data_IF_229157947978
#
_entry.id   IF_229157947978
#
_cell.length_a   1.000
_cell.length_b   1.000
_cell.length_c   1.000
_cell.angle_alpha   90.00
_cell.angle_beta   90.00
_cell.angle_gamma   90.00
#
_symmetry.space_group_name_H-M   'P 1'
#
loop_
_entity.id
_entity.type
_entity.pdbx_description
1 polymer ?
#
# COMPACT_ATOMS: atom_id res chain seq x y z
N UNK A 1 7.17 -30.65 52.67
CA UNK A 1 6.42 -29.02 51.89
C UNK A 1 7.38 -28.69 51.32
N UNK A 2 6.99 -29.38 49.67
CA UNK A 2 7.73 -28.76 48.46
C UNK A 2 7.20 -27.98 47.97
N UNK A 3 7.51 -26.40 47.88
CA UNK A 3 7.67 -25.25 47.20
C UNK A 3 7.47 -25.19 45.42
N UNK A 4 6.42 -24.86 45.04
CA UNK A 4 6.15 -24.65 43.52
C UNK A 4 6.62 -23.57 43.29
N UNK A 5 7.35 -23.65 42.44
CA UNK A 5 8.26 -22.99 41.94
C UNK A 5 7.15 -22.16 40.20
N UNK A 6 5.99 -21.60 40.56
CA UNK A 6 4.98 -21.43 39.45
C UNK A 6 6.18 -19.92 38.75
N UNK A 7 6.74 -20.91 37.43
CA UNK A 7 7.24 -20.03 36.35
C UNK A 7 6.13 -19.05 35.69
N UNK A 8 5.71 -17.65 35.97
CA UNK A 8 5.41 -17.21 35.28
C UNK A 8 6.39 -16.79 34.07
N UNK A 9 6.12 -17.62 32.54
CA UNK A 9 6.33 -17.19 31.42
C UNK A 9 5.16 -16.07 31.00
N UNK A 10 6.04 -14.90 31.15
CA UNK A 10 5.79 -13.48 30.18
C UNK A 10 5.66 -14.05 29.00
N UNK A 11 4.28 -13.40 28.51
CA UNK A 11 4.00 -13.22 27.25
C UNK A 11 5.01 -12.35 26.65
N UNK A 12 6.28 -12.59 25.61
CA UNK A 12 6.64 -11.57 25.02
C UNK A 12 5.76 -12.00 23.95
N UNK A 13 5.15 -10.56 23.19
CA UNK A 13 4.39 -10.02 22.13
C UNK A 13 5.62 -10.49 21.17
N UNK A 14 5.28 -11.48 20.31
CA UNK A 14 6.16 -11.92 19.55
C UNK A 14 6.13 -11.10 18.01
N UNK A 15 7.59 -9.88 18.08
CA UNK A 15 7.76 -9.52 16.97
C UNK A 15 9.48 -9.95 16.66
N UNK A 16 9.38 -10.46 15.20
CA UNK A 16 10.38 -10.78 14.44
C UNK A 16 10.84 -9.82 14.15
N UNK A 17 12.67 -10.33 14.42
CA UNK A 17 13.38 -9.52 13.29
C UNK A 17 13.79 -10.12 11.98
N UNK A 18 13.14 -9.56 10.81
CA UNK A 18 13.85 -10.06 9.53
C UNK A 18 15.34 -9.58 9.30
N UNK A 19 15.63 -10.42 8.10
CA UNK A 19 17.07 -9.96 7.67
C UNK A 19 17.25 -8.76 6.71
N UNK A 20 18.20 -7.95 7.00
CA UNK A 20 18.38 -6.77 6.22
C UNK A 20 18.45 -7.13 4.59
N UNK A 21 18.00 -7.60 3.70
CA UNK A 21 18.83 -7.39 2.13
C UNK A 21 18.59 -6.38 1.54
N UNK A 22 18.25 -5.09 2.37
CA UNK A 22 18.37 -3.96 1.81
C UNK A 22 20.27 -3.42 1.56
N UNK A 23 21.17 -4.06 2.07
CA UNK A 23 22.11 -4.31 2.20
C UNK A 23 22.73 -4.75 1.12
N UNK A 24 22.28 -5.63 0.63
CA UNK A 24 22.68 -6.15 -0.82
C UNK A 24 22.79 -5.13 -1.82
N UNK A 25 21.34 -4.17 -1.73
CA UNK A 25 21.62 -2.85 -2.86
C UNK A 25 22.58 -2.06 -2.75
N UNK A 26 23.29 -1.81 -1.32
CA UNK A 26 24.00 -0.76 -0.96
C UNK A 26 22.81 0.18 -0.55
N UNK A 27 21.41 0.29 -0.21
CA UNK A 27 20.73 1.27 0.25
C UNK A 27 20.00 0.74 1.79
N UNK A 28 18.68 1.48 2.05
CA UNK A 28 18.45 1.58 3.31
C UNK A 28 17.39 1.75 2.89
N UNK A 29 16.27 1.17 4.20
CA UNK A 29 14.58 0.51 3.61
C UNK A 29 14.30 0.14 4.96
N UNK A 30 13.22 -0.63 4.56
CA UNK A 30 12.38 -1.21 5.89
C UNK A 30 11.15 -2.18 4.68
N UNK A 31 11.09 -3.24 5.28
CA UNK A 31 10.08 -3.93 5.01
C UNK A 31 9.37 -4.89 6.42
N UNK A 32 7.85 -4.48 6.43
CA UNK A 32 7.66 -5.17 7.67
C UNK A 32 6.30 -6.26 6.70
N UNK A 33 6.19 -7.46 8.28
CA UNK A 33 4.54 -8.03 7.64
C UNK A 33 3.56 -7.88 8.77
N UNK A 34 2.48 -8.10 8.67
CA UNK A 34 1.34 -8.79 9.63
C UNK A 34 0.64 -9.33 9.20
N UNK A 35 0.00 -10.32 10.15
CA UNK A 35 -0.79 -11.79 9.96
C UNK A 35 -2.05 -11.65 10.32
N UNK A 36 -2.06 -10.20 11.12
CA UNK A 36 -3.31 -10.08 11.96
C UNK A 36 -3.14 -10.13 13.86
N UNK A 37 -2.06 -10.58 14.21
CA UNK A 37 -1.41 -10.77 15.39
C UNK A 37 0.00 -10.60 15.72
N UNK A 38 0.69 -10.85 15.17
CA UNK A 38 2.19 -10.68 14.96
C UNK A 38 3.07 -9.48 13.72
N UNK A 39 3.54 -8.86 13.90
CA UNK A 39 4.36 -7.91 13.41
C UNK A 39 6.28 -8.48 13.40
N UNK A 40 6.44 -8.68 12.23
CA UNK A 40 7.86 -8.94 11.79
C UNK A 40 8.51 -7.80 10.81
N UNK A 41 9.55 -7.57 11.21
CA UNK A 41 10.39 -6.56 10.83
C UNK A 41 11.93 -6.38 10.50
N UNK A 42 13.13 -6.23 9.56
CA UNK A 42 14.28 -5.47 9.45
C UNK A 42 14.45 -4.13 10.34
N UNK A 43 13.36 -3.56 10.77
CA UNK A 43 13.67 -2.18 11.31
C UNK A 43 12.37 -1.88 11.68
N UNK A 44 12.17 -2.42 12.77
CA UNK A 44 10.74 -1.95 13.53
C UNK A 44 10.86 -0.27 13.92
N UNK A 45 11.74 0.53 13.94
CA UNK A 45 12.10 2.19 14.15
C UNK A 45 11.35 2.68 12.95
N UNK A 46 12.24 2.49 11.78
CA UNK A 46 12.05 2.91 10.39
C UNK A 46 10.09 2.41 9.96
N UNK A 47 10.03 1.17 10.32
CA UNK A 47 8.63 0.74 10.12
C UNK A 47 7.44 1.56 10.84
N UNK A 48 7.88 2.45 11.93
CA UNK A 48 7.18 3.16 12.49
C UNK A 48 6.87 4.64 11.83
N UNK A 49 8.20 5.22 10.99
CA UNK A 49 8.43 6.39 10.34
C UNK A 49 7.36 7.03 9.37
N UNK A 50 6.69 7.99 9.27
CA UNK A 50 5.87 8.66 8.50
C UNK A 50 6.07 8.82 6.98
N UNK A 51 5.81 8.57 6.02
CA UNK A 51 5.97 9.22 4.63
C UNK A 51 5.06 9.61 3.74
N UNK A 52 5.31 10.08 2.66
CA UNK A 52 4.30 10.00 1.76
C UNK A 52 3.77 8.82 1.15
N UNK A 53 2.74 8.44 0.72
CA UNK A 53 1.96 7.21 0.47
C UNK A 53 2.50 7.10 -0.81
N UNK A 54 2.76 8.59 -2.14
CA UNK A 54 2.82 8.73 -3.23
C UNK A 54 1.73 7.27 -4.04
N UNK A 55 1.89 7.02 -4.83
CA UNK A 55 0.91 5.99 -5.90
C UNK A 55 0.08 5.14 -5.13
N UNK A 56 1.07 4.55 -3.79
CA UNK A 56 0.10 3.45 -2.94
C UNK A 56 -1.08 4.09 -2.57
N UNK A 57 -1.54 5.12 -2.47
CA UNK A 57 -2.57 5.74 -2.26
C UNK A 57 -3.75 5.69 -3.31
N UNK A 58 -3.42 4.99 -4.23
CA UNK A 58 -4.24 4.71 -5.24
C UNK A 58 -5.22 3.56 -5.05
N UNK A 59 -4.99 2.96 -4.01
CA UNK A 59 -5.42 1.94 -3.43
C UNK A 59 -6.30 2.02 -3.07
N UNK A 60 -6.95 3.21 -2.15
CA UNK A 60 -7.93 3.51 -0.80
C UNK A 60 -8.94 4.62 -1.61
N UNK A 61 -7.90 5.68 -2.78
CA UNK A 61 -8.70 6.32 -3.52
C UNK A 61 -10.02 5.39 -4.54
N UNK A 62 -9.33 4.61 -5.20
CA UNK A 62 -10.42 3.70 -5.76
C UNK A 62 -11.25 3.23 -4.87
N UNK A 63 -10.96 2.87 -3.98
CA UNK A 63 -12.04 2.05 -2.67
C UNK A 63 -12.98 3.29 -2.41
N UNK A 64 -12.49 4.42 -1.68
CA UNK A 64 -13.61 5.66 -1.82
C UNK A 64 -14.59 5.89 -2.74
N UNK A 65 -13.58 5.84 -4.19
CA UNK A 65 -14.52 6.02 -5.57
C UNK A 65 -15.96 5.12 -5.32
N UNK A 66 -15.16 4.05 -5.48
CA UNK A 66 -16.24 2.91 -5.70
C UNK A 66 -17.32 2.63 -4.25
N UNK A 67 -17.39 3.47 -3.01
CA UNK A 67 -18.54 3.56 -2.35
C UNK A 67 -19.34 3.87 -2.35
N UNK A 68 -17.86 5.39 -2.67
CA UNK A 68 -19.71 6.92 -2.85
C UNK A 68 -19.75 6.66 -4.42
N UNK A 69 -19.69 5.66 -5.09
CA UNK A 69 -20.57 5.85 -6.26
C UNK A 69 -20.12 6.59 -7.22
N UNK A 70 -18.86 7.37 -7.24
CA UNK A 70 -17.84 8.21 -8.21
C UNK A 70 -18.07 7.66 -9.70
N UNK A 71 -17.83 6.06 -9.85
CA UNK A 71 -17.58 5.17 -10.66
C UNK A 71 -18.71 4.02 -10.69
N UNK A 72 -19.08 3.30 -11.20
CA UNK A 72 -20.00 2.67 -11.28
C UNK A 72 -19.56 1.41 -10.79
N UNK A 73 -17.85 1.22 -11.47
CA UNK A 73 -16.85 -0.13 -11.36
C UNK A 73 -15.74 0.20 -11.46
N UNK A 74 -15.02 -0.94 -11.81
CA UNK A 74 -13.45 -0.93 -12.16
C UNK A 74 -13.14 -1.36 -13.71
N UNK A 75 -14.21 -1.18 -14.13
CA UNK A 75 -14.49 -1.24 -15.70
C UNK A 75 -14.71 0.75 -16.32
N UNK A 76 -15.57 0.96 -15.95
CA UNK A 76 -16.26 2.32 -16.41
C UNK A 76 -15.23 2.98 -16.58
N UNK A 77 -14.68 3.84 -18.10
CA UNK A 77 -14.02 5.03 -18.36
C UNK A 77 -14.29 6.12 -17.65
N UNK A 78 -13.64 6.48 -16.71
CA UNK A 78 -13.93 7.57 -15.85
C UNK A 78 -12.86 8.84 -16.50
N UNK A 79 -11.87 8.82 -16.96
CA UNK A 79 -10.52 9.37 -17.66
C UNK A 79 -10.45 9.34 -19.06
N UNK A 80 -10.69 10.67 -19.44
CA UNK A 80 -10.61 11.12 -21.31
C UNK A 80 -9.18 11.89 -21.37
N UNK A 81 -8.82 10.97 -22.20
CA UNK A 81 -7.29 11.93 -22.35
C UNK A 81 -7.17 13.26 -23.03
N UNK A 82 -6.52 13.99 -23.13
CA UNK A 82 -6.76 15.12 -23.97
C UNK A 82 -5.80 15.84 -24.33
N UNK A 83 -4.83 15.05 -24.57
CA UNK A 83 -3.41 15.72 -25.53
C UNK A 83 -2.88 16.83 -24.64
N UNK A 84 -3.03 16.54 -23.06
CA UNK A 84 -2.21 16.71 -22.18
C UNK A 84 -0.75 16.58 -21.87
N UNK A 85 -0.04 17.00 -21.50
CA UNK A 85 1.79 16.35 -21.36
C UNK A 85 1.46 15.43 -19.90
N UNK A 86 1.91 14.10 -20.25
CA UNK A 86 2.23 13.55 -19.00
C UNK A 86 3.77 12.77 -19.33
N UNK A 87 4.22 12.41 -17.56
CA UNK A 87 5.23 11.65 -17.51
C UNK A 87 5.46 10.54 -17.86
N UNK A 88 4.35 9.57 -18.22
CA UNK A 88 4.68 8.55 -18.71
C UNK A 88 4.12 8.20 -20.68
N UNK A 89 4.56 7.87 -21.26
CA UNK A 89 3.70 7.70 -22.32
C UNK A 89 2.64 6.40 -22.42
N UNK A 90 3.00 5.92 -21.48
CA UNK A 90 1.63 4.72 -20.83
C UNK A 90 0.12 5.61 -20.52
N UNK A 91 0.65 6.81 -20.23
CA UNK A 91 -0.62 7.85 -19.35
C UNK A 91 -1.69 8.57 -20.47
N UNK A 92 -0.97 8.57 -22.00
CA UNK A 92 -1.66 9.17 -23.58
C UNK A 92 -2.83 8.34 -23.77
N UNK A 93 -4.02 7.87 -22.72
CA UNK A 93 -5.20 6.90 -23.22
C UNK A 93 -5.74 7.47 -22.13
N UNK A 94 -7.29 6.93 -22.83
CA UNK A 94 -8.91 6.86 -21.50
C UNK A 94 -8.31 5.76 -20.59
N UNK A 95 -9.03 5.65 -19.69
CA UNK A 95 -8.79 5.07 -18.43
C UNK A 95 -9.75 4.42 -17.14
N UNK A 96 -10.29 3.35 -17.38
CA UNK A 96 -10.87 2.86 -15.86
C UNK A 96 -9.94 2.79 -14.86
N UNK A 97 -10.43 2.90 -13.63
CA UNK A 97 -9.73 2.41 -12.18
C UNK A 97 -8.50 0.98 -12.58
N UNK A 98 -9.08 -0.09 -13.14
CA UNK A 98 -8.71 -1.27 -13.51
C UNK A 98 -7.05 -0.86 -14.92
N UNK A 99 -7.41 -0.05 -15.35
CA UNK A 99 -5.93 0.65 -16.48
C UNK A 99 -5.18 1.34 -15.16
N UNK A 100 -5.87 2.36 -15.01
CA UNK A 100 -5.42 3.26 -14.43
C UNK A 100 -4.25 2.87 -13.52
N UNK A 101 -4.64 1.82 -12.27
CA UNK A 101 -3.85 1.60 -10.94
C UNK A 101 -2.79 0.87 -11.53
N UNK A 102 -3.26 -0.18 -12.48
CA UNK A 102 -2.00 -0.76 -13.23
C UNK A 102 -0.94 0.25 -14.25
N UNK A 103 -0.93 1.16 -14.64
CA UNK A 103 0.05 2.10 -15.30
C UNK A 103 0.32 3.39 -14.34
N UNK A 104 -0.36 3.45 -12.95
CA UNK A 104 -0.37 4.36 -12.06
C UNK A 104 -0.63 6.01 -12.75
N UNK A 105 -1.15 5.73 -13.52
CA UNK A 105 -1.73 6.90 -13.94
C UNK A 105 -1.86 7.97 -13.14
N UNK A 106 -1.26 9.22 -12.97
CA UNK A 106 -1.68 10.23 -11.88
C UNK A 106 -2.82 11.20 -12.17
N UNK A 107 -2.95 11.32 -13.75
CA UNK A 107 -3.97 12.39 -14.01
C UNK A 107 -5.25 11.87 -13.78
N UNK A 108 -5.14 10.37 -13.91
CA UNK A 108 -6.25 10.16 -13.66
C UNK A 108 -7.10 9.76 -12.25
N UNK A 109 -6.15 9.75 -11.50
CA UNK A 109 -6.14 9.35 -9.47
C UNK A 109 -6.49 10.52 -9.66
N UNK A 110 -6.13 11.91 -10.29
CA UNK A 110 -6.16 13.26 -9.66
C UNK A 110 -7.66 14.01 -10.29
N UNK A 111 -8.08 13.75 -10.97
CA UNK A 111 -9.92 13.43 -11.92
C UNK A 111 -10.65 12.74 -10.83
N UNK A 112 -10.21 11.21 -10.29
CA UNK A 112 -10.70 10.35 -9.56
C UNK A 112 -10.91 11.57 -8.33
N UNK A 113 -10.03 12.51 -7.45
CA UNK A 113 -9.93 12.43 -6.35
C UNK A 113 -10.61 14.20 -6.12
N UNK A 114 -10.53 14.54 -7.27
CA UNK A 114 -11.80 15.74 -7.41
C UNK A 114 -13.08 15.56 -7.65
N UNK A 115 -13.40 14.34 -8.48
CA UNK A 115 -14.77 13.88 -8.67
C UNK A 115 -15.12 13.54 -7.04
N UNK A 116 -14.50 12.86 -6.42
CA UNK A 116 -14.78 12.55 -4.69
C UNK A 116 -15.05 13.65 -4.32
N UNK A 117 -14.26 14.61 -3.96
CA UNK A 117 -14.69 15.94 -3.50
C UNK A 117 -13.48 16.15 -2.17
N UNK A 118 -13.19 17.35 -1.53
CA UNK A 118 -12.76 17.22 -0.47
C UNK A 118 -13.34 16.84 0.98
N UNK A 119 -14.57 17.05 0.85
CA UNK A 119 -15.37 16.83 2.51
C UNK A 119 -15.55 15.01 2.18
N UNK A 120 -15.76 14.30 1.39
CA UNK A 120 -15.55 12.78 1.20
C UNK A 120 -14.61 12.32 1.31
N UNK A 121 -13.46 12.97 0.81
CA UNK A 121 -12.23 12.30 0.78
C UNK A 121 -11.50 12.84 2.52
N UNK A 122 -12.21 13.52 2.98
CA UNK A 122 -11.51 13.78 4.38
C UNK A 122 -12.45 13.16 5.72
N UNK A 123 -13.57 12.92 5.34
CA UNK A 123 -14.07 11.66 5.97
C UNK A 123 -13.76 10.36 5.76
N UNK A 124 -13.36 10.01 4.74
CA UNK A 124 -12.91 8.55 4.58
C UNK A 124 -11.61 8.55 5.03
N UNK A 125 -10.59 9.03 4.83
CA UNK A 125 -9.45 9.37 5.86
C UNK A 125 -9.05 8.82 7.00
N UNK A 126 -10.39 9.98 7.68
CA UNK A 126 -10.72 9.77 8.63
C UNK A 126 -11.03 8.25 9.19
N UNK A 127 -12.23 7.90 8.40
CA UNK A 127 -12.69 6.75 8.74
C UNK A 127 -11.62 5.29 8.85
N UNK A 128 -10.78 5.93 7.73
CA UNK A 128 -9.82 4.78 7.83
C UNK A 128 -8.64 4.87 8.79
N UNK A 129 -8.52 6.17 9.44
CA UNK A 129 -7.48 7.00 10.05
C UNK A 129 -6.33 6.44 9.63
N UNK A 130 -6.08 7.08 8.29
CA UNK A 130 -5.01 6.87 7.07
C UNK A 130 -4.07 7.84 7.62
N UNK A 131 -3.23 7.38 8.33
CA UNK A 131 -1.70 7.76 8.67
C UNK A 131 -2.05 9.59 9.60
N UNK A 132 -1.51 10.70 9.19
CA UNK A 132 -1.83 11.50 9.16
C UNK A 132 -3.19 12.55 9.02
N UNK A 133 -4.24 12.09 8.21
CA UNK A 133 -5.14 12.10 7.71
C UNK A 133 -5.18 13.58 7.08
N UNK A 134 -4.13 14.30 6.70
CA UNK A 134 -4.02 15.54 6.06
C UNK A 134 -4.34 15.89 4.37
N UNK A 135 -4.89 16.68 4.25
CA UNK A 135 -5.21 16.63 2.44
C UNK A 135 -4.52 18.45 2.52
N UNK A 136 -3.82 18.36 2.01
CA UNK A 136 -3.17 20.02 1.34
C UNK A 136 -4.39 20.75 0.25
N UNK A 137 -3.94 19.79 -1.16
CA UNK A 137 -4.92 20.01 -2.28
C UNK A 137 -5.86 18.77 -2.37
N UNK A 138 -6.67 18.65 -2.89
CA UNK A 138 -7.44 17.98 -3.17
C UNK A 138 -6.90 16.86 -3.92
N UNK A 139 -6.33 16.90 -5.28
CA UNK A 139 -5.71 16.40 -6.08
C UNK A 139 -3.89 16.21 -6.57
N UNK A 140 -3.83 16.64 -5.08
CA UNK A 140 -2.22 16.50 -4.53
C UNK A 140 -1.36 15.82 -3.50
N UNK A 141 -2.60 15.46 -2.56
CA UNK A 141 -2.31 15.70 -1.17
C UNK A 141 -1.35 14.52 -1.13
N UNK A 142 -1.77 13.50 -1.63
CA UNK A 142 -1.21 12.08 -1.52
C UNK A 142 0.42 12.22 -2.27
N UNK A 143 1.26 12.97 -2.90
CA UNK A 143 2.23 13.54 -3.57
C UNK A 143 3.56 14.52 -3.04
N UNK A 144 2.67 15.40 -2.32
CA UNK A 144 3.11 16.79 -1.75
C UNK A 144 3.44 16.73 -0.47
N UNK A 145 4.21 15.62 -0.14
CA UNK A 145 4.32 15.24 1.20
C UNK A 145 3.38 15.67 2.65
N UNK A 146 2.37 16.22 2.17
CA UNK A 146 1.23 16.86 3.39
C UNK A 146 0.53 15.47 4.00
N UNK A 147 0.08 14.41 3.06
CA UNK A 147 -0.64 13.16 3.32
C UNK A 147 0.46 12.16 4.16
N UNK A 148 0.78 11.69 4.98
CA UNK A 148 1.98 11.16 5.76
C UNK A 148 1.66 9.58 6.00
N UNK A 149 1.93 8.61 5.57
CA UNK A 149 1.60 7.22 6.65
C UNK A 149 3.02 6.27 6.63
N UNK A 150 2.66 5.43 8.11
CA UNK A 150 4.07 4.51 8.18
C UNK A 150 3.67 3.34 7.84
N UNK A 151 5.17 2.26 7.43
CA UNK A 151 4.96 0.92 6.80
C UNK A 151 4.10 -0.02 7.72
N UNK A 152 3.90 0.17 8.68
CA UNK A 152 3.31 -0.77 9.70
C UNK A 152 1.65 0.15 9.88
N UNK A 153 1.42 1.31 9.45
CA UNK A 153 -0.15 1.77 8.91
C UNK A 153 -0.21 1.06 8.29
N UNK A 154 0.08 1.45 6.44
CA UNK A 154 0.17 0.83 5.40
C UNK A 154 -0.28 -1.28 5.50
N UNK A 155 0.54 -1.52 6.14
CA UNK A 155 0.41 -3.20 6.61
C UNK A 155 -1.10 -3.33 7.28
N UNK A 156 -1.12 -3.03 8.62
CA UNK A 156 -2.69 -2.50 8.84
C UNK A 156 -3.68 -2.83 8.38
N UNK A 157 -3.51 -1.51 7.45
CA UNK A 157 -4.85 -1.32 6.54
C UNK A 157 -5.03 -2.13 5.95
N UNK A 158 -4.14 -2.78 4.59
CA UNK A 158 -3.43 -3.85 3.99
C UNK A 158 -4.37 -5.33 4.62
N UNK A 159 -3.99 -5.74 5.78
CA UNK A 159 -4.57 -6.62 6.43
C UNK A 159 -5.72 -6.47 6.54
N UNK A 160 -6.91 -5.31 6.78
CA UNK A 160 -7.98 -4.85 6.62
C UNK A 160 -8.78 -5.12 5.44
N UNK A 161 -8.22 -4.32 4.88
CA UNK A 161 -8.82 -4.70 3.14
C UNK A 161 -9.09 -6.32 2.37
N UNK A 162 -8.05 -7.16 3.02
CA UNK A 162 -7.46 -8.67 2.69
C UNK A 162 -8.63 -9.65 3.30
N UNK A 163 -8.80 -8.66 4.29
CA UNK A 163 -10.53 -9.24 5.22
C UNK A 163 -11.63 -8.67 4.70
N UNK A 164 -11.61 -7.71 3.93
CA UNK A 164 -12.97 -6.98 3.57
C UNK A 164 -13.58 -6.49 4.74
N UNK A 165 -13.03 -6.17 6.06
CA UNK A 165 -13.24 -5.70 6.72
C UNK A 165 -12.20 -3.62 7.32
N UNK A 166 -12.62 -3.10 6.06
CA UNK A 166 -12.18 -1.86 6.26
C UNK A 166 -13.83 -1.02 6.12
N UNK A 167 -14.10 -0.16 6.57
CA UNK A 167 -15.51 0.29 7.17
C UNK A 167 -16.07 1.21 5.57
N UNK A 168 -15.91 0.07 4.61
CA UNK A 168 -16.32 0.52 3.39
C UNK A 168 -16.88 -0.87 2.98
N UNK A 169 -18.28 -1.09 1.83
CA UNK A 169 -18.58 -1.88 1.07
C UNK A 169 -18.10 -3.11 0.86
N UNK A 170 -18.00 -4.45 1.00
CA UNK A 170 -17.62 -5.54 0.82
C UNK A 170 -17.45 -5.56 -1.14
N UNK A 171 -18.35 -5.20 -1.49
CA UNK A 171 -18.59 -4.79 -3.04
C UNK A 171 -17.03 -4.59 -3.02
N UNK A 172 -17.40 -3.26 -3.04
CA UNK A 172 -16.12 -1.94 -3.29
C UNK A 172 -14.83 -2.56 -2.78
N UNK A 173 -14.27 -3.01 -1.42
CA UNK A 173 -13.12 -3.79 -1.03
C UNK A 173 -12.25 -4.71 -2.10
N UNK A 174 -13.37 -5.90 -2.27
CA UNK A 174 -13.68 -6.82 -3.48
C UNK A 174 -13.07 -6.39 -4.86
N UNK A 175 -13.33 -5.65 -5.23
CA UNK A 175 -13.08 -5.13 -6.50
C UNK A 175 -11.78 -4.24 -6.69
N UNK A 176 -11.34 -3.57 -5.64
CA UNK A 176 -10.19 -3.25 -5.13
C UNK A 176 -9.16 -3.99 -5.49
N UNK A 177 -9.63 -5.02 -4.41
CA UNK A 177 -8.24 -6.12 -4.28
C UNK A 177 -8.19 -6.99 -5.68
N UNK A 178 -9.15 -6.93 -6.45
CA UNK A 178 -8.82 -7.74 -8.67
C UNK A 178 -8.04 -6.48 -8.94
N UNK A 179 -8.22 -5.64 -8.89
CA UNK A 179 -7.55 -4.31 -9.99
C UNK A 179 -5.89 -4.21 -9.44
N UNK A 180 -5.37 -4.89 -7.90
CA UNK A 180 -4.07 -4.57 -7.63
C UNK A 180 -3.34 -6.25 -7.63
N UNK A 181 -4.45 -6.77 -8.04
CA UNK A 181 -3.70 -8.56 -8.17
C UNK A 181 -2.25 -8.23 -9.07
N UNK A 182 -1.22 -8.47 -8.61
CA UNK A 182 0.49 -8.51 -9.29
C UNK A 182 0.85 -9.82 -9.36
N UNK A 183 1.23 -10.74 -8.87
CA UNK A 183 1.14 -12.05 -9.31
C UNK A 183 0.63 -13.11 -8.44
N UNK A 184 -0.15 -14.28 -9.35
CA UNK A 184 -0.40 -15.19 -9.37
C UNK A 184 0.37 -16.45 -9.64
N UNK A 185 0.50 -17.82 -8.50
CA UNK A 185 1.24 -19.14 -8.77
C UNK A 185 0.31 -19.93 -8.56
N UNK A 186 0.88 -21.62 -8.59
CA UNK A 186 0.30 -22.25 -7.88
C UNK A 186 0.02 -22.27 -6.21
N UNK A 187 0.88 -21.94 -5.61
CA UNK A 187 1.01 -21.96 -4.26
C UNK A 187 0.66 -20.09 -3.52
N UNK A 188 0.40 -18.95 -4.15
CA UNK A 188 -0.15 -18.40 -3.60
C UNK A 188 -0.39 -16.44 -4.64
N UNK A 189 -1.44 -15.90 -4.07
CA UNK A 189 -1.69 -14.75 -4.74
C UNK A 189 -0.98 -13.33 -4.11
N UNK A 190 -0.54 -12.31 -5.24
CA UNK A 190 0.22 -11.60 -4.12
C UNK A 190 -0.32 -10.15 -4.90
N UNK A 191 -1.16 -9.58 -4.20
CA UNK A 191 -1.79 -8.23 -4.37
C UNK A 191 -0.55 -7.40 -3.99
N UNK A 192 -0.27 -6.17 -5.03
CA UNK A 192 0.42 -5.07 -4.21
C UNK A 192 0.15 -3.96 -5.17
N UNK A 193 0.74 -2.73 -4.34
CA UNK A 193 0.85 -1.05 -5.41
C UNK A 193 2.24 -0.61 -5.38
N UNK A 194 2.76 -0.51 -5.84
CA UNK A 194 3.92 0.47 -6.04
C UNK A 194 4.13 2.06 -5.75
N UNK A 195 4.68 2.46 -5.12
CA UNK A 195 4.85 3.86 -5.07
C UNK A 195 6.24 4.63 -5.27
N UNK A 196 6.21 5.51 -5.96
CA UNK A 196 7.23 6.19 -5.66
C UNK A 196 7.46 8.13 -5.62
N UNK A 197 7.62 8.37 -4.58
CA UNK A 197 8.53 9.72 -4.35
C UNK A 197 9.99 10.22 -4.68
N UNK A 198 9.80 10.98 -5.68
CA UNK A 198 10.94 11.85 -5.81
C UNK A 198 11.38 13.06 -5.25
N UNK A 199 10.09 13.89 -4.84
CA UNK A 199 10.52 15.21 -3.86
C UNK A 199 11.41 14.27 -2.56
N UNK A 200 11.22 13.17 -1.86
CA UNK A 200 11.88 12.31 -0.85
C UNK A 200 12.98 11.53 -1.29
N UNK A 201 12.87 10.96 -2.49
CA UNK A 201 13.71 9.83 -3.06
C UNK A 201 13.03 8.69 -2.65
N UNK A 202 11.85 8.36 -2.37
CA UNK A 202 11.14 7.24 -1.81
C UNK A 202 10.34 6.17 -2.51
N UNK A 203 10.63 4.92 -2.41
CA UNK A 203 10.22 3.72 -3.13
C UNK A 203 9.34 3.00 -2.19
N UNK A 204 8.14 2.59 -2.92
CA UNK A 204 6.74 1.88 -2.06
C UNK A 204 6.66 0.41 -2.91
N UNK A 205 6.82 -0.52 -1.86
CA UNK A 205 5.69 -1.48 -2.89
C UNK A 205 4.77 -1.92 -1.25
N UNK A 206 3.92 -1.71 -1.73
CA UNK A 206 2.85 -2.30 -0.04
C UNK A 206 1.48 -3.76 -0.50
N UNK A 207 1.22 -4.07 -0.19
CA UNK A 207 0.51 -4.94 -0.17
C UNK A 207 0.43 -6.38 0.70
N UNK A 208 -0.72 -7.42 0.25
CA UNK A 208 -1.23 -8.41 0.95
C UNK A 208 -0.85 -9.98 -0.18
N UNK A 209 0.07 -10.99 0.45
CA UNK A 209 0.25 -12.26 0.09
C UNK A 209 -1.40 -13.36 0.82
N UNK A 210 -2.02 -14.05 -0.31
CA UNK A 210 -3.01 -15.00 0.35
C UNK A 210 -2.41 -16.02 -0.40
N UNK A 211 -2.11 -17.40 0.46
CA UNK A 211 -1.75 -18.54 0.76
C UNK A 211 -2.39 -19.65 0.93
N UNK A 212 -3.57 -20.81 0.21
CA UNK A 212 -4.23 -21.23 0.99
C UNK A 212 -5.67 -20.53 2.02
N UNK A 213 -4.96 -20.58 3.32
CA UNK A 213 -5.87 -20.21 4.20
C UNK A 213 -5.10 -18.92 4.98
N UNK A 214 -3.98 -18.49 4.30
CA UNK A 214 -2.86 -17.48 5.68
C UNK A 214 -3.05 -16.41 4.67
N UNK A 215 -3.05 -15.17 5.46
CA UNK A 215 -3.12 -13.86 4.98
C UNK A 215 -1.71 -13.47 5.28
N UNK A 216 -0.98 -12.76 4.94
CA UNK A 216 0.41 -11.69 5.10
C UNK A 216 0.18 -10.64 4.40
N UNK A 217 -0.02 -9.95 5.14
CA UNK A 217 0.03 -7.91 4.41
C UNK A 217 1.46 -7.47 5.07
N UNK A 218 2.06 -6.77 3.81
CA UNK A 218 3.21 -6.08 3.92
C UNK A 218 2.97 -4.80 3.59
N UNK A 219 4.27 -4.41 4.11
CA UNK A 219 4.43 -2.94 3.65
C UNK A 219 6.38 -2.54 3.61
N UNK A 220 6.93 -2.44 2.28
CA UNK A 220 8.14 -2.34 1.94
C UNK A 220 8.46 -0.66 1.34
N UNK A 221 9.40 0.15 2.12
CA UNK A 221 9.91 1.39 1.67
C UNK A 221 11.62 1.13 1.23
N UNK A 222 12.29 1.51 0.36
CA UNK A 222 12.83 2.10 -0.14
C UNK A 222 13.92 3.26 -0.62
N UNK A 223 14.99 4.12 0.26
CA UNK A 223 15.17 4.78 -0.05
C UNK A 223 16.14 4.67 -1.96
N UNK A 224 16.11 5.01 -2.96
CA UNK A 224 16.26 4.99 -3.97
C UNK A 224 16.98 6.64 -4.43
N UNK A 225 18.43 6.38 -4.89
CA UNK A 225 19.17 7.61 -5.35
C UNK A 225 19.12 7.96 -6.56
N UNK A 226 18.76 6.66 -7.30
CA UNK A 226 18.64 7.14 -9.09
C UNK A 226 16.96 6.20 -9.44
N UNK A 227 16.47 7.06 -10.01
CA UNK A 227 15.12 6.42 -10.60
C UNK A 227 14.86 5.19 -11.41
N UNK A 228 16.24 4.96 -11.92
CA UNK A 228 16.49 3.25 -13.01
C UNK A 228 16.63 2.56 -12.07
N UNK A 229 17.01 2.69 -10.56
CA UNK A 229 16.55 1.37 -9.69
C UNK A 229 15.61 1.31 -9.18
N UNK A 230 14.37 2.08 -9.56
CA UNK A 230 13.15 1.77 -9.12
C UNK A 230 12.83 -0.14 -8.77
N UNK A 231 13.44 -0.56 -9.65
CA UNK A 231 13.07 -2.37 -9.42
C UNK A 231 13.88 -2.67 -8.21
N UNK A 232 14.29 -2.10 -7.25
CA UNK A 232 15.18 -2.52 -6.04
C UNK A 232 14.00 -3.27 -4.99
N UNK A 233 13.08 -2.11 -5.28
CA UNK A 233 11.51 -2.71 -4.19
C UNK A 233 11.08 -3.65 -4.79
N UNK A 234 11.16 -4.37 -6.41
CA UNK A 234 10.29 -5.91 -6.50
C UNK A 234 11.24 -6.69 -6.14
N UNK A 235 12.39 -6.68 -6.76
CA UNK A 235 13.83 -7.37 -6.21
C UNK A 235 13.99 -7.57 -5.13
N UNK A 236 13.62 -6.78 -4.12
CA UNK A 236 13.64 -6.80 -2.44
C UNK A 236 12.56 -7.71 -2.09
N UNK A 237 11.42 -7.66 -2.33
CA UNK A 237 9.95 -8.22 -2.00
C UNK A 237 9.54 -9.57 -2.25
N UNK A 238 10.48 -9.79 -3.55
CA UNK A 238 10.95 -10.95 -3.98
C UNK A 238 11.90 -11.99 -3.16
N UNK A 239 12.87 -11.08 -2.67
CA UNK A 239 13.53 -11.77 -1.31
C UNK A 239 13.16 -12.09 -0.26
N UNK A 240 12.48 -11.17 0.09
CA UNK A 240 11.54 -11.31 1.68
C UNK A 240 10.51 -12.34 1.17
N UNK A 241 9.52 -12.71 0.06
CA UNK A 241 8.82 -13.67 0.15
C UNK A 241 9.38 -14.87 -0.21
N UNK A 242 10.74 -15.37 -0.95
CA UNK A 242 11.04 -16.61 -0.99
C UNK A 242 11.95 -17.01 0.91
N UNK A 243 12.44 -15.97 1.37
CA UNK A 243 12.70 -16.38 2.53
C UNK A 243 11.90 -16.21 3.65
N UNK A 244 10.37 -16.42 3.65
CA UNK A 244 8.97 -16.34 4.45
C UNK A 244 8.65 -17.91 3.89
N UNK A 245 8.66 -18.53 3.07
CA UNK A 245 8.67 -19.84 2.69
C UNK A 245 9.79 -21.04 3.27
#
# INVERSE_FOLDING_TARGET
MLLLFSLFYSFALANDKLKDFFKDYNTSGVFITFDGKHYASNNFKRAKEPFSPASTFKIFNALIALDNGVVKDTKEIFYHYKGEKVFLPSWKQDASLRSAIKRSQVPAFKELARKIGLKTMQESLNKLSYGNTKISKIDTFWLDNSLQISAKNQADLLFKLSQNSLPFSKKSQEEVKKIILFKEDKIQKIYAKTGFNDGINLAWIVGFIESKNKILSFALNVDIKNIKNLKIREELLEKYIYSLN
#
